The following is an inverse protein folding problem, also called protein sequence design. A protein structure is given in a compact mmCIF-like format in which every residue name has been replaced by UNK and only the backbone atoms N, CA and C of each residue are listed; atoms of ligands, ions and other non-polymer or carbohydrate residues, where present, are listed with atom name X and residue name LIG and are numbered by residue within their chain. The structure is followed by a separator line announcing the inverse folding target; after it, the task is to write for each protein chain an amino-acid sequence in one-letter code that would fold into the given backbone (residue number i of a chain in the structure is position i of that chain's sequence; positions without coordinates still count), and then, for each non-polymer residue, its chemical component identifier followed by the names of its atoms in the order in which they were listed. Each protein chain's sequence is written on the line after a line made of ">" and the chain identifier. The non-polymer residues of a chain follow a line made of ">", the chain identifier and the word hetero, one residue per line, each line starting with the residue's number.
data_IF_363287699199
#
_entry.id   IF_363287699199
#
_cell.length_a   1.000
_cell.length_b   1.000
_cell.length_c   1.000
_cell.angle_alpha   90.00
_cell.angle_beta   90.00
_cell.angle_gamma   90.00
#
_symmetry.space_group_name_H-M   'P 1'
#
loop_
_entity.id
_entity.type
_entity.pdbx_description
1 polymer ?
#
# COMPACT_ATOMS: atom_id res chain seq x y z
N UNK A 1 30.04 8.19 13.01
CA UNK A 1 28.99 7.27 12.56
C UNK A 1 27.94 7.08 13.23
N UNK A 2 26.45 7.32 13.34
CA UNK A 2 25.66 6.87 14.11
C UNK A 2 25.94 4.75 14.46
N UNK A 3 25.57 4.49 15.83
CA UNK A 3 25.86 3.39 15.75
C UNK A 3 24.31 2.60 14.70
N UNK A 4 24.91 1.55 14.05
CA UNK A 4 23.79 0.65 13.85
C UNK A 4 22.65 0.19 14.34
N UNK A 5 20.97 0.68 14.33
CA UNK A 5 20.32 -0.12 15.30
C UNK A 5 20.15 -1.43 15.03
N UNK A 6 20.04 -1.99 16.59
CA UNK A 6 20.19 -3.02 16.39
C UNK A 6 19.39 -3.93 16.08
N UNK A 7 19.37 -5.13 15.38
CA UNK A 7 18.37 -6.14 14.64
C UNK A 7 17.25 -6.78 15.65
N UNK A 8 16.43 -6.83 14.83
CA UNK A 8 15.14 -7.24 15.46
C UNK A 8 15.59 -8.51 15.36
N UNK A 9 14.11 -9.45 16.51
CA UNK A 9 14.02 -10.91 16.14
C UNK A 9 13.06 -10.93 14.56
N UNK A 10 14.30 -11.97 13.81
CA UNK A 10 13.07 -12.08 12.12
C UNK A 10 11.88 -12.31 12.71
N UNK A 11 10.63 -12.25 11.80
CA UNK A 11 9.52 -12.19 11.46
C UNK A 11 8.99 -13.08 10.71
N UNK A 12 7.77 -13.82 10.55
CA UNK A 12 7.07 -14.97 9.12
C UNK A 12 7.38 -13.92 8.08
N UNK A 13 6.94 -12.48 8.07
CA UNK A 13 6.22 -12.37 7.14
C UNK A 13 7.45 -11.61 6.64
N UNK A 14 7.96 -12.02 5.23
CA UNK A 14 8.65 -11.27 4.05
C UNK A 14 8.37 -10.11 3.47
N UNK A 15 8.78 -9.26 2.75
CA UNK A 15 8.22 -8.14 1.93
C UNK A 15 9.44 -7.53 1.37
N UNK A 16 8.42 -7.19 0.25
CA UNK A 16 9.33 -6.80 -1.08
C UNK A 16 8.89 -5.61 -1.15
N UNK A 17 9.61 -4.53 -1.49
CA UNK A 17 9.73 -2.99 -1.60
C UNK A 17 10.41 -2.54 -2.87
N UNK A 18 9.81 -1.41 -3.14
CA UNK A 18 10.43 -0.88 -4.53
C UNK A 18 10.95 0.61 -4.11
N UNK A 19 12.36 0.70 -3.91
CA UNK A 19 12.88 2.25 -3.69
C UNK A 19 12.73 3.23 -4.94
N UNK A 20 13.57 4.57 -4.26
CA UNK A 20 12.98 5.55 -5.51
C UNK A 20 14.41 5.42 -6.35
N UNK A 21 14.95 4.75 -6.61
CA UNK A 21 16.32 4.25 -7.33
C UNK A 21 15.57 3.78 -8.19
N UNK A 22 14.74 3.10 -8.31
CA UNK A 22 14.08 2.26 -9.26
C UNK A 22 14.25 0.71 -8.81
N UNK A 23 14.82 0.53 -7.96
CA UNK A 23 15.17 -1.33 -7.36
C UNK A 23 14.26 -2.16 -6.38
N UNK A 24 13.74 -3.38 -6.80
CA UNK A 24 12.87 -3.91 -6.25
C UNK A 24 14.19 -4.68 -5.14
N UNK A 25 13.47 -4.57 -3.41
CA UNK A 25 14.46 -5.46 -2.47
C UNK A 25 13.71 -6.02 -2.07
N UNK A 26 14.26 -6.54 -1.14
CA UNK A 26 13.73 -7.99 -0.66
C UNK A 26 13.78 -7.98 0.98
N UNK A 27 13.45 -8.13 2.20
CA UNK A 27 14.00 -8.22 3.23
C UNK A 27 12.69 -8.96 4.52
N UNK A 28 13.08 -9.37 5.71
CA UNK A 28 12.63 -10.05 6.76
C UNK A 28 11.60 -9.11 7.50
N UNK A 29 10.64 -8.49 7.60
CA UNK A 29 9.78 -7.91 8.78
C UNK A 29 10.51 -7.51 9.46
N UNK A 30 11.24 -8.67 10.60
CA UNK A 30 12.05 -7.88 11.94
C UNK A 30 13.18 -7.57 11.81
N UNK A 31 13.96 -7.59 10.60
CA UNK A 31 14.96 -6.92 10.24
C UNK A 31 15.29 -6.34 8.72
N UNK A 32 14.01 -5.00 8.63
CA UNK A 32 14.06 -4.08 7.51
C UNK A 32 15.58 -3.64 7.29
N UNK A 33 16.17 -3.08 8.21
CA UNK A 33 17.44 -3.00 7.72
C UNK A 33 18.29 -3.91 6.69
N UNK A 34 18.39 -5.45 6.67
CA UNK A 34 19.02 -5.89 6.42
C UNK A 34 18.49 -6.25 5.22
N UNK A 35 18.64 -6.01 3.97
CA UNK A 35 18.13 -6.55 2.57
C UNK A 35 18.58 -8.15 2.01
N UNK A 36 17.87 -8.78 1.89
CA UNK A 36 18.09 -10.21 1.54
C UNK A 36 18.37 -10.14 -0.10
N UNK A 37 17.63 -9.20 -0.99
CA UNK A 37 17.95 -9.34 -2.59
C UNK A 37 17.39 -7.18 -2.25
N UNK A 38 18.26 -7.50 -4.00
CA UNK A 38 17.88 -6.20 -4.37
C UNK A 38 18.22 -6.26 -5.85
N UNK A 39 17.33 -5.70 -6.75
CA UNK A 39 17.16 -6.18 -8.08
C UNK A 39 16.82 -5.14 -9.12
N UNK A 40 17.53 -4.22 -9.76
CA UNK A 40 17.28 -3.36 -10.95
C UNK A 40 16.00 -3.54 -11.19
N UNK A 41 15.05 -2.77 -11.64
CA UNK A 41 14.00 -2.67 -12.45
C UNK A 41 13.78 -2.44 -14.00
N UNK A 42 13.29 -3.12 -14.57
CA UNK A 42 13.39 -3.41 -16.19
C UNK A 42 12.18 -3.17 -16.54
N UNK A 43 11.98 -2.79 -18.00
CA UNK A 43 10.56 -2.69 -18.61
C UNK A 43 9.99 -1.09 -17.97
N UNK A 44 10.12 -0.66 -17.24
CA UNK A 44 9.91 0.75 -16.85
C UNK A 44 10.14 1.47 -18.19
N UNK A 45 9.34 2.96 -18.60
CA UNK A 45 9.17 3.33 -19.49
C UNK A 45 10.15 4.56 -19.14
N UNK A 46 10.82 5.40 -19.58
CA UNK A 46 12.26 6.02 -19.13
C UNK A 46 11.39 7.46 -18.33
N UNK A 47 12.22 7.70 -17.50
CA UNK A 47 11.39 8.57 -16.61
C UNK A 47 10.31 8.35 -15.58
N UNK A 48 9.42 7.72 -15.98
CA UNK A 48 8.35 7.10 -15.33
C UNK A 48 8.90 6.46 -14.21
N UNK A 49 8.16 6.81 -12.91
CA UNK A 49 8.63 5.54 -11.65
C UNK A 49 6.91 4.97 -11.16
N UNK A 50 7.58 4.00 -10.15
CA UNK A 50 5.62 3.36 -9.71
C UNK A 50 5.43 4.42 -8.85
N UNK A 51 4.43 4.06 -8.68
CA UNK A 51 2.71 4.33 -7.63
C UNK A 51 2.64 3.83 -6.47
N UNK A 52 2.60 2.09 -6.57
CA UNK A 52 2.19 1.20 -5.55
C UNK A 52 2.55 -0.38 -6.13
N UNK A 53 2.67 -1.08 -5.31
CA UNK A 53 3.36 -2.55 -5.71
C UNK A 53 2.13 -3.11 -4.65
N UNK A 54 1.25 -4.31 -5.03
CA UNK A 54 0.56 -5.43 -4.53
C UNK A 54 0.85 -7.09 -4.98
N UNK A 55 0.23 -7.89 -4.34
CA UNK A 55 0.39 -9.35 -4.75
C UNK A 55 -1.83 -9.18 -5.28
N UNK A 56 -1.68 -9.56 -6.08
CA UNK A 56 -2.85 -10.57 -6.40
C UNK A 56 -2.74 -12.02 -6.09
N UNK A 57 -3.00 -12.04 -4.48
CA UNK A 57 -2.85 -13.26 -3.91
C UNK A 57 -3.54 -14.36 -4.55
N UNK A 58 -4.83 -14.52 -5.03
CA UNK A 58 -4.96 -15.25 -5.56
C UNK A 58 -4.68 -16.52 -6.79
N UNK A 59 -3.40 -15.41 -7.61
CA UNK A 59 -2.37 -15.89 -8.76
C UNK A 59 -0.90 -15.89 -7.76
N UNK A 60 -0.67 -15.41 -6.42
CA UNK A 60 0.45 -15.34 -6.39
C UNK A 60 1.84 -14.11 -7.48
N UNK A 61 0.71 -13.78 -7.45
CA UNK A 61 1.37 -12.90 -8.69
C UNK A 61 1.73 -11.25 -8.19
N UNK A 62 3.12 -10.43 -8.25
CA UNK A 62 3.35 -9.31 -8.22
C UNK A 62 2.97 -8.28 -8.98
N UNK A 63 1.87 -7.09 -8.88
CA UNK A 63 1.75 -5.90 -9.85
C UNK A 63 2.53 -4.98 -9.20
N UNK A 64 2.56 -4.06 -10.10
CA UNK A 64 3.01 -2.70 -10.01
C UNK A 64 2.23 -1.67 -11.17
N UNK A 65 1.49 -0.25 -10.07
CA UNK A 65 0.73 0.89 -11.16
C UNK A 65 2.26 1.92 -11.27
N UNK A 66 2.28 2.14 -12.68
CA UNK A 66 3.52 3.70 -12.88
C UNK A 66 2.55 4.76 -12.48
N UNK A 67 3.25 5.67 -12.49
CA UNK A 67 2.73 7.66 -12.41
C UNK A 67 1.66 7.37 -13.99
N UNK A 68 2.61 6.68 -15.23
CA UNK A 68 1.92 6.86 -15.99
C UNK A 68 0.51 6.80 -16.33
N UNK A 69 0.30 5.85 -15.47
CA UNK A 69 -1.01 5.52 -15.23
C UNK A 69 -1.00 3.51 -15.90
N UNK A 70 -0.21 3.13 -16.06
CA UNK A 70 -0.07 1.68 -16.82
C UNK A 70 0.42 0.86 -15.73
N UNK A 71 -0.78 -0.60 -15.80
CA UNK A 71 -0.60 -1.45 -14.55
C UNK A 71 0.29 -2.69 -15.12
N UNK A 72 0.93 -3.14 -14.36
CA UNK A 72 2.34 -4.25 -14.63
C UNK A 72 2.19 -5.37 -13.76
N UNK A 73 2.64 -6.70 -14.40
CA UNK A 73 3.09 -7.48 -13.42
C UNK A 73 4.64 -7.46 -12.80
N UNK A 74 5.24 -7.54 -12.15
CA UNK A 74 6.35 -7.37 -11.73
C UNK A 74 6.74 -8.98 -11.00
N UNK A 75 8.12 -9.32 -12.09
CA UNK A 75 8.53 -10.93 -12.25
C UNK A 75 9.64 -10.15 -10.79
N UNK A 76 9.19 -10.77 -9.28
CA UNK A 76 10.44 -10.76 -8.38
C UNK A 76 11.88 -11.64 -8.68
N UNK A 77 12.06 -11.99 -9.17
CA UNK A 77 13.46 -12.95 -9.53
C UNK A 77 14.51 -11.88 -10.56
N UNK A 78 13.77 -11.45 -11.34
CA UNK A 78 14.65 -10.54 -12.15
C UNK A 78 14.61 -9.28 -12.34
N UNK A 79 13.11 -8.49 -11.76
CA UNK A 79 12.73 -7.19 -12.04
C UNK A 79 12.13 -6.62 -13.00
N UNK A 80 11.60 -7.51 -13.87
CA UNK A 80 10.66 -7.53 -15.08
C UNK A 80 9.43 -6.80 -14.91
N UNK A 81 9.14 -5.91 -15.52
CA UNK A 81 8.00 -5.20 -15.44
C UNK A 81 7.08 -5.75 -17.28
N UNK A 82 5.90 -6.18 -17.12
CA UNK A 82 5.39 -6.15 -17.95
C UNK A 82 4.25 -6.27 -18.00
N UNK A 83 3.86 -5.24 -19.25
CA UNK A 83 2.24 -4.69 -19.54
C UNK A 83 1.02 -5.31 -18.84
N UNK A 84 0.16 -4.96 -18.60
CA UNK A 84 -1.12 -5.94 -18.64
C UNK A 84 -2.13 -5.35 -19.34
N UNK A 85 -2.36 -6.01 -20.11
CA UNK A 85 -3.50 -5.69 -21.15
C UNK A 85 -3.16 -4.86 -22.00
N UNK A 86 -3.85 -4.38 -22.71
CA UNK A 86 -3.94 -3.27 -23.80
C UNK A 86 -5.11 -2.06 -23.28
N UNK A 87 -4.99 -1.79 -22.54
CA UNK A 87 -6.30 -0.87 -22.04
C UNK A 87 -4.92 0.38 -22.13
N UNK A 88 -5.42 1.88 -22.45
CA UNK A 88 -5.25 3.00 -22.24
C UNK A 88 -4.80 2.86 -20.81
N UNK A 89 -3.75 3.95 -20.55
CA UNK A 89 -3.53 4.27 -19.07
C UNK A 89 -4.26 4.81 -18.57
N UNK A 90 -4.24 4.60 -17.55
CA UNK A 90 -5.31 5.28 -15.98
C UNK A 90 -4.94 7.03 -16.08
N UNK A 91 -5.73 7.97 -16.10
CA UNK A 91 -5.20 9.31 -15.58
C UNK A 91 -4.90 8.91 -13.97
N UNK A 92 -3.82 8.95 -13.77
CA UNK A 92 -3.64 9.49 -12.00
C UNK A 92 -3.58 11.15 -11.75
N UNK A 93 -4.03 11.30 -10.81
CA UNK A 93 -4.50 12.46 -9.86
C UNK A 93 -3.58 12.69 -8.62
N UNK A 94 -3.15 13.67 -8.47
CA UNK A 94 -1.90 13.76 -6.62
C UNK A 94 -1.03 13.22 -6.63
N UNK A 95 0.37 13.10 -5.38
CA UNK A 95 1.33 12.96 -5.99
C UNK A 95 1.61 11.77 -4.84
N UNK A 96 0.96 10.73 -3.78
CA UNK A 96 0.83 10.04 -3.55
C UNK A 96 -0.18 8.95 -3.62
N UNK A 97 -0.24 8.01 -3.50
CA UNK A 97 -1.12 6.80 -3.65
C UNK A 97 -1.52 5.51 -2.73
N UNK A 98 -2.13 5.11 -2.80
CA UNK A 98 -2.89 3.91 -2.22
C UNK A 98 -3.09 2.87 -3.64
N UNK A 99 -2.32 2.10 -3.31
CA UNK A 99 -2.71 0.59 -4.53
C UNK A 99 -2.66 -0.66 -3.51
N UNK A 100 -3.97 -1.21 -3.82
CA UNK A 100 -3.82 -2.46 -3.12
C UNK A 100 -5.01 -3.68 -4.08
N UNK A 101 -5.12 -4.92 -4.01
CA UNK A 101 -6.04 -5.40 -4.50
C UNK A 101 -7.24 -5.77 -3.31
N UNK A 102 -8.56 -5.63 -3.84
CA UNK A 102 -9.57 -5.75 -3.10
C UNK A 102 -9.63 -7.55 -3.45
N UNK A 103 -9.45 -8.56 -2.13
CA UNK A 103 -9.61 -10.17 -2.43
C UNK A 103 -10.83 -10.90 -2.70
N UNK A 104 -12.33 -9.78 -2.31
CA UNK A 104 -13.41 -10.11 -2.00
C UNK A 104 -13.98 -9.46 -3.55
N UNK A 105 -13.63 -8.66 -3.77
CA UNK A 105 -13.89 -8.22 -5.54
C UNK A 105 -13.13 -8.67 -6.94
N UNK A 106 -12.15 -9.10 -5.85
CA UNK A 106 -10.66 -8.99 -7.37
C UNK A 106 -10.11 -7.96 -8.31
N UNK A 107 -10.63 -7.07 -7.73
CA UNK A 107 -9.96 -5.48 -8.03
C UNK A 107 -8.86 -4.46 -7.53
N UNK A 108 -8.28 -4.10 -8.30
CA UNK A 108 -7.21 -2.92 -7.60
C UNK A 108 -7.91 -1.44 -7.54
N UNK A 109 -7.82 -1.13 -5.83
CA UNK A 109 -7.89 -0.27 -6.15
C UNK A 109 -6.84 0.68 -5.79
N UNK A 110 -7.02 2.08 -6.46
CA UNK A 110 -6.62 3.49 -6.22
C UNK A 110 -6.78 4.49 -5.91
N UNK A 111 -5.95 5.04 -4.59
CA UNK A 111 -6.63 6.06 -4.16
C UNK A 111 -5.40 7.20 -3.88
N UNK A 112 -5.35 8.51 -3.82
CA UNK A 112 -4.56 8.98 -3.75
C UNK A 112 -4.78 10.71 -3.07
N UNK A 113 -3.96 11.12 -2.34
CA UNK A 113 -4.18 12.58 -1.48
C UNK A 113 -4.54 13.85 -2.42
N UNK A 114 -5.13 14.14 -3.40
CA UNK A 114 -5.69 14.39 -3.91
C UNK A 114 -7.66 14.16 -4.08
N UNK A 115 -7.81 13.04 -3.05
CA UNK A 115 -8.63 12.15 -2.93
C UNK A 115 -9.16 11.48 -4.22
N UNK A 116 -8.26 10.90 -5.17
CA UNK A 116 -8.91 10.05 -6.21
C UNK A 116 -9.04 8.94 -5.75
N UNK A 117 -10.26 8.13 -5.97
CA UNK A 117 -10.68 6.61 -5.91
C UNK A 117 -11.32 6.20 -7.29
N UNK A 118 -10.45 5.25 -7.38
CA UNK A 118 -9.99 4.41 -8.66
C UNK A 118 -10.33 2.95 -8.32
N UNK A 119 -10.90 2.13 -9.49
CA UNK A 119 -10.72 0.93 -9.28
C UNK A 119 -10.31 0.30 -10.67
N UNK A 120 -9.24 -0.42 -11.28
CA UNK A 120 -9.17 -0.97 -12.50
C UNK A 120 -8.92 -2.58 -12.26
N UNK A 121 -8.98 -3.12 -13.78
CA UNK A 121 -9.53 -4.07 -13.74
C UNK A 121 -7.90 -4.99 -14.28
N UNK A 122 -7.83 -6.27 -12.99
CA UNK A 122 -6.55 -7.22 -12.92
C UNK A 122 -5.91 -7.45 -14.49
N UNK A 123 -6.80 -8.26 -15.04
CA UNK A 123 -6.47 -8.65 -16.37
C UNK A 123 -6.75 -8.08 -17.56
N UNK A 124 -6.64 -6.67 -17.77
CA UNK A 124 -6.75 -6.07 -18.58
C UNK A 124 -6.03 -4.29 -18.03
N UNK A 125 -5.73 -3.88 -17.42
CA UNK A 125 -5.22 -2.83 -17.19
C UNK A 125 -6.08 -1.70 -16.97
N UNK A 126 -8.01 -1.96 -17.48
CA UNK A 126 -8.71 -1.12 -17.96
C UNK A 126 -9.31 -0.19 -16.59
N UNK A 127 -9.60 0.78 -16.89
CA UNK A 127 -9.91 1.71 -15.30
C UNK A 127 -11.97 0.66 -15.40
N UNK A 128 -11.82 0.29 -14.29
CA UNK A 128 -13.48 -0.65 -14.51
C UNK A 128 -14.24 0.38 -13.39
N UNK A 129 -13.95 1.38 -12.64
CA UNK A 129 -14.70 2.27 -12.46
C UNK A 129 -13.83 3.66 -11.73
N UNK A 130 -14.59 5.01 -11.54
CA UNK A 130 -14.30 5.77 -10.14
C UNK A 130 -15.34 6.41 -9.92
N UNK A 131 -14.69 6.09 -8.36
CA UNK A 131 -15.84 6.21 -7.52
C UNK A 131 -16.16 7.84 -7.14
N UNK A 132 -16.93 8.06 -6.10
CA UNK A 132 -16.61 9.61 -5.54
C UNK A 132 -15.44 9.50 -4.78
N UNK A 133 -14.82 10.99 -4.58
CA UNK A 133 -13.80 11.03 -4.04
C UNK A 133 -13.44 10.79 -2.78
N UNK A 134 -12.68 10.74 -1.83
CA UNK A 134 -12.10 10.52 -0.91
C UNK A 134 -13.20 11.64 0.45
N UNK A 135 -13.81 11.16 1.35
CA UNK A 135 -14.11 12.09 2.02
C UNK A 135 -14.33 11.80 3.32
N UNK A 136 -14.38 12.23 4.64
CA UNK A 136 -14.51 12.22 6.11
C UNK A 136 -16.31 11.91 6.12
N UNK A 137 -16.60 10.70 6.75
CA UNK A 137 -17.77 10.41 7.37
C UNK A 137 -18.11 11.40 8.03
N UNK A 138 -17.44 11.79 9.06
CA UNK A 138 -17.92 12.78 9.91
C UNK A 138 -17.54 14.40 9.25
N UNK A 139 -18.25 15.25 9.36
CA UNK A 139 -18.05 16.67 9.16
C UNK A 139 -16.99 17.27 9.74
N UNK A 140 -16.62 18.14 9.43
CA UNK A 140 -15.61 19.06 9.50
C UNK A 140 -14.14 19.30 9.65
N UNK A 141 -14.10 18.35 8.85
CA UNK A 141 -12.24 17.65 9.20
C UNK A 141 -11.70 18.33 7.71
N UNK A 142 -11.20 18.95 7.04
CA UNK A 142 -10.18 19.51 6.36
C UNK A 142 -9.58 17.52 5.06
N UNK A 143 -10.08 18.21 3.91
CA UNK A 143 -9.99 16.97 3.32
C UNK A 143 -8.73 16.17 3.38
N UNK A 144 -8.99 15.20 3.33
CA UNK A 144 -8.30 13.71 3.64
C UNK A 144 -7.12 13.64 2.76
N UNK A 145 -5.62 13.65 2.95
CA UNK A 145 -4.67 13.01 2.06
C UNK A 145 -3.86 11.64 2.32
N UNK A 146 -4.92 10.67 1.68
CA UNK A 146 -4.58 9.23 1.68
C UNK A 146 -3.69 9.02 0.79
N UNK A 147 -2.76 8.38 1.55
CA UNK A 147 -1.01 7.45 0.46
C UNK A 147 -0.75 5.86 0.65
N UNK A 148 -1.51 5.51 1.62
CA UNK A 148 -1.67 4.18 1.34
C UNK A 148 -3.09 3.57 1.59
N UNK A 149 -2.98 2.35 0.80
CA UNK A 149 -4.27 1.54 1.20
C UNK A 149 -3.90 -0.31 1.58
N UNK A 150 -4.55 -0.85 1.97
CA UNK A 150 -4.71 -1.74 2.02
C UNK A 150 -6.07 -3.01 2.67
N UNK A 151 -6.32 -4.07 2.28
CA UNK A 151 -7.50 -5.10 2.58
C UNK A 151 -6.66 -5.91 3.13
N UNK A 152 -7.82 -6.87 4.44
CA UNK A 152 -7.87 -7.64 4.96
C UNK A 152 -8.59 -8.99 4.19
N UNK A 153 -8.17 -9.75 4.67
CA UNK A 153 -8.13 -11.35 4.45
C UNK A 153 -9.46 -11.96 5.08
N UNK A 154 -10.02 -12.10 4.93
CA UNK A 154 -11.21 -13.19 5.51
C UNK A 154 -11.24 -14.55 5.43
N UNK A 155 -10.66 -15.19 6.12
CA UNK A 155 -10.72 -16.97 6.42
C UNK A 155 -11.76 -17.97 6.13
N UNK A 156 -12.98 -17.09 6.33
CA UNK A 156 -14.23 -17.53 6.53
C UNK A 156 -15.42 -17.35 5.86
N UNK A 157 -15.07 -16.48 4.94
CA UNK A 157 -15.82 -15.89 3.75
C UNK A 157 -15.09 -15.58 3.01
N UNK A 158 -14.76 -15.60 2.28
CA UNK A 158 -14.23 -15.15 0.96
C UNK A 158 -14.75 -13.34 0.36
N UNK A 159 -15.65 -13.32 0.61
CA UNK A 159 -16.87 -12.20 0.02
C UNK A 159 -16.98 -11.09 1.09
N UNK A 160 -15.94 -11.19 2.44
CA UNK A 160 -15.53 -9.96 3.40
C UNK A 160 -14.30 -9.92 3.40
N UNK A 161 -14.32 -8.44 3.91
CA UNK A 161 -12.78 -7.76 3.85
C UNK A 161 -13.00 -6.36 4.11
N UNK A 162 -12.13 -5.99 4.60
CA UNK A 162 -11.91 -4.33 5.33
C UNK A 162 -10.78 -3.71 4.75
N UNK A 163 -11.43 -2.33 4.13
CA UNK A 163 -10.10 -1.81 3.51
C UNK A 163 -9.41 -0.61 4.45
N UNK A 164 -8.43 -0.68 4.90
CA UNK A 164 -7.63 0.25 5.47
C UNK A 164 -6.81 1.22 4.56
N UNK A 165 -6.73 2.31 5.13
CA UNK A 165 -6.01 3.28 4.31
C UNK A 165 -4.97 4.66 5.71
N UNK A 166 -3.90 4.93 5.28
CA UNK A 166 -3.28 6.08 5.79
C UNK A 166 -3.37 7.26 5.08
N UNK A 167 -3.90 8.10 6.20
CA UNK A 167 -3.69 9.67 6.13
C UNK A 167 -2.68 10.45 6.17
N UNK A 168 -1.90 11.00 5.92
CA UNK A 168 -0.58 11.75 5.81
C UNK A 168 -0.85 13.18 6.91
N UNK A 169 -2.41 13.16 7.10
CA UNK A 169 -1.97 14.72 7.54
C UNK A 169 -1.29 14.60 8.98
N UNK A 170 -2.40 13.92 9.78
CA UNK A 170 -1.73 13.14 11.16
C UNK A 170 -1.14 12.14 11.39
N UNK A 171 -1.18 11.58 10.48
CA UNK A 171 -0.53 10.23 10.26
C UNK A 171 -1.40 9.22 10.93
N UNK A 172 -2.96 9.20 10.53
CA UNK A 172 -3.73 8.61 10.73
C UNK A 172 -4.30 7.08 10.64
N UNK A 173 -4.62 6.12 11.01
CA UNK A 173 -5.06 5.17 10.20
C UNK A 173 -6.75 4.96 10.56
N UNK A 174 -7.14 4.83 9.00
CA UNK A 174 -8.75 5.29 8.11
C UNK A 174 -9.37 3.79 7.86
N UNK A 175 -10.50 3.20 7.61
CA UNK A 175 -11.26 2.87 7.55
C UNK A 175 -11.80 3.47 6.06
N UNK A 176 -11.89 3.07 4.54
CA UNK A 176 -12.79 3.18 3.86
C UNK A 176 -13.58 2.35 3.66
N UNK A 177 -14.90 3.13 3.91
CA UNK A 177 -16.15 1.84 4.53
C UNK A 177 -16.00 1.89 5.59
N UNK A 178 -16.87 0.58 5.49
CA UNK A 178 -16.94 0.02 7.51
C UNK A 178 -16.36 -1.14 7.59
N UNK A 179 -15.76 -1.23 8.66
CA UNK A 179 -15.18 -2.57 8.91
C UNK A 179 -16.42 -4.00 8.63
N UNK A 180 -15.27 -5.31 8.56
CA UNK A 180 -16.39 -6.58 8.14
C UNK A 180 -16.89 -6.90 9.65
N UNK A 181 -18.61 -7.07 9.31
CA UNK A 181 -19.76 -7.07 10.29
C UNK A 181 -20.41 -6.02 10.72
N UNK A 182 -19.67 -4.55 10.11
CA UNK A 182 -20.71 -3.13 10.99
C UNK A 182 -22.07 -3.59 10.50
N UNK A 183 -22.99 -2.65 11.01
CA UNK A 183 -24.27 -2.48 10.30
C UNK A 183 -24.81 -0.57 10.72
N UNK A 184 -25.38 -0.10 9.90
CA UNK A 184 -25.05 -0.59 8.21
C UNK A 184 -24.12 -0.83 7.34
N UNK A 185 -23.81 -1.61 6.61
CA UNK A 185 -22.40 -1.49 5.72
C UNK A 185 -22.55 -0.35 4.82
N UNK A 186 -20.88 0.13 4.79
CA UNK A 186 -20.73 1.33 3.92
C UNK A 186 -19.76 0.44 3.28
N UNK A 187 -19.89 0.45 1.45
CA UNK A 187 -19.12 0.15 0.47
C UNK A 187 -17.86 0.70 1.12
N UNK A 188 -16.77 0.73 0.24
CA UNK A 188 -15.04 1.35 0.21
C UNK A 188 -15.78 2.41 -1.00
N UNK A 189 -16.70 1.40 -1.61
CA UNK A 189 -16.88 2.54 -3.33
C UNK A 189 -17.21 4.08 -2.98
N UNK A 190 -17.79 4.47 -1.86
CA UNK A 190 -19.07 5.00 -1.32
C UNK A 190 -17.43 6.21 -1.32
N UNK A 191 -16.39 6.04 -1.00
CA UNK A 191 -15.11 6.98 -0.58
C UNK A 191 -14.91 7.42 0.42
N UNK A 192 -16.12 7.09 1.71
CA UNK A 192 -16.28 7.56 2.95
C UNK A 192 -15.24 7.25 4.01
N UNK A 193 -14.35 7.97 4.79
CA UNK A 193 -13.68 7.61 5.76
C UNK A 193 -13.98 7.92 6.95
N UNK A 194 -13.64 6.86 7.94
CA UNK A 194 -13.63 6.65 9.31
C UNK A 194 -12.41 6.62 9.79
N UNK A 195 -11.92 7.01 10.92
CA UNK A 195 -10.86 7.10 11.64
C UNK A 195 -11.15 5.82 12.58
N UNK A 196 -10.10 5.59 12.85
CA UNK A 196 -9.13 4.36 13.15
C UNK A 196 -8.51 4.68 14.50
N UNK A 197 -7.55 5.53 14.59
CA UNK A 197 -6.97 5.65 15.64
C UNK A 197 -5.53 6.36 15.06
N UNK A 198 -5.13 7.18 15.75
CA UNK A 198 -3.32 8.00 15.54
C UNK A 198 -2.45 6.52 15.48
N UNK A 199 -1.59 6.92 14.16
CA UNK A 199 -0.43 5.96 14.51
C UNK A 199 0.73 6.00 15.40
N UNK A 200 0.97 7.19 15.77
CA UNK A 200 1.40 7.72 17.18
C UNK A 200 3.25 8.50 15.92
N UNK A 201 2.56 8.34 14.64
CA UNK A 201 4.18 9.19 14.39
C UNK A 201 4.04 10.98 13.84
N UNK A 202 3.28 11.34 14.05
CA UNK A 202 2.39 12.60 13.52
C UNK A 202 2.58 12.38 11.97
N UNK A 203 2.90 13.54 11.43
CA UNK A 203 2.90 13.76 10.00
C UNK A 203 3.70 13.23 9.28
N UNK A 204 3.35 12.66 8.07
CA UNK A 204 3.85 11.75 7.10
C UNK A 204 4.51 12.38 5.82
N UNK A 205 5.51 11.86 5.44
CA UNK A 205 5.92 12.70 4.16
C UNK A 205 5.14 11.67 2.77
N UNK A 206 5.34 10.06 3.00
CA UNK A 206 4.67 9.19 2.25
C UNK A 206 4.69 8.03 3.05
N UNK A 207 3.24 7.25 2.73
CA UNK A 207 3.51 5.94 3.12
C UNK A 207 3.60 4.27 2.10
N UNK A 208 3.61 3.42 2.33
CA UNK A 208 3.44 2.32 1.92
C UNK A 208 2.94 0.82 2.94
N UNK A 209 1.99 0.32 2.58
CA UNK A 209 1.11 0.05 3.56
C UNK A 209 0.04 -1.65 2.90
N UNK A 210 0.41 -2.38 3.26
CA UNK A 210 -0.07 -4.11 3.55
C UNK A 210 -0.33 -4.97 4.52
N UNK A 211 -1.12 -5.64 4.22
CA UNK A 211 -1.87 -6.44 4.97
C UNK A 211 -1.70 -7.88 4.53
N UNK A 212 -1.01 -8.89 5.66
CA UNK A 212 -0.58 -10.61 4.81
C UNK A 212 -2.03 -11.21 4.96
N UNK A 213 -2.07 -11.57 3.56
CA UNK A 213 -3.66 -12.55 3.65
C UNK A 213 -3.61 -13.13 4.54
N UNK A 214 -1.95 -14.22 5.56
CA UNK A 214 -2.77 -15.48 6.03
C UNK A 214 -3.13 -15.07 7.78
N UNK A 215 -2.97 -13.87 8.15
CA UNK A 215 -2.96 -13.83 9.45
C UNK A 215 -3.84 -11.87 9.49
N UNK A 216 -4.11 -11.59 8.58
CA UNK A 216 -3.84 -10.05 8.72
C UNK A 216 -2.90 -9.00 9.85
N UNK A 217 -1.98 -9.98 9.49
CA UNK A 217 -0.62 -8.64 10.03
C UNK A 217 -0.39 -7.27 9.31
N UNK A 218 -0.56 -6.42 9.53
CA UNK A 218 -0.53 -5.29 8.86
C UNK A 218 1.18 -4.50 9.12
N UNK A 219 1.70 -4.34 7.87
CA UNK A 219 2.94 -3.29 7.81
C UNK A 219 3.07 -2.22 7.13
N UNK A 220 2.98 -1.18 7.93
CA UNK A 220 3.33 0.14 6.63
C UNK A 220 4.89 0.67 6.71
N UNK A 221 5.37 1.27 5.57
CA UNK A 221 6.55 1.94 5.48
C UNK A 221 6.08 3.46 5.90
N UNK A 222 6.70 4.09 6.48
CA UNK A 222 6.48 5.03 6.93
C UNK A 222 7.22 6.13 6.75
N UNK A 223 7.18 7.09 5.81
CA UNK A 223 8.43 7.77 5.63
C UNK A 223 7.88 9.30 6.07
N UNK A 224 9.05 9.92 7.57
CA UNK A 224 8.40 11.01 7.99
C UNK A 224 10.81 11.52 8.50
N UNK A 225 10.59 13.11 7.90
CA UNK A 225 11.49 13.79 8.37
C UNK A 225 12.77 12.96 7.08
N UNK A 226 12.34 12.89 6.33
CA UNK A 226 13.59 12.24 5.15
C UNK A 226 13.57 10.61 5.34
N UNK A 227 13.53 9.81 6.27
CA UNK A 227 13.88 8.49 6.79
C UNK A 227 12.34 7.48 6.63
N UNK A 228 12.63 6.55 5.99
CA UNK A 228 11.86 5.46 5.75
C UNK A 228 11.80 4.16 6.84
N UNK A 229 10.78 4.36 7.51
CA UNK A 229 10.88 2.95 8.55
C UNK A 229 9.64 1.95 8.61
N UNK A 230 9.88 0.85 8.67
CA UNK A 230 8.90 -0.12 9.06
C UNK A 230 8.09 -0.04 9.83
N UNK A 231 6.77 0.01 9.97
CA UNK A 231 5.95 -0.44 11.48
C UNK A 231 5.16 -1.46 11.37
N UNK A 232 4.55 -2.46 12.48
CA UNK A 232 3.50 -3.06 12.73
C UNK A 232 2.20 -2.07 13.40
N UNK A 233 1.01 -2.44 12.32
CA UNK A 233 0.15 -1.23 12.66
C UNK A 233 -1.26 -2.20 13.28
N UNK A 234 -1.21 -2.12 14.39
CA UNK A 234 -2.80 -2.51 15.23
C UNK A 234 -3.97 -1.98 14.31
N UNK A 235 -4.65 -2.60 13.64
CA UNK A 235 -5.61 -2.44 13.03
C UNK A 235 -7.12 -1.95 13.96
N UNK A 236 -7.17 -2.06 14.94
CA UNK A 236 -8.14 -2.07 16.03
C UNK A 236 -8.19 -0.63 16.17
N UNK A 237 -6.69 -0.30 17.11
CA UNK A 237 -6.03 1.00 17.59
C UNK A 237 -6.23 2.16 16.93
N UNK A 238 -5.27 1.31 15.65
CA UNK A 238 -4.42 2.35 14.62
C UNK A 238 -3.06 2.96 14.77
N UNK A 239 -2.92 1.76 16.16
CA UNK A 239 -1.09 2.55 16.84
C UNK A 239 -0.07 1.62 16.26
N UNK A 240 1.49 2.33 15.83
CA UNK A 240 2.05 1.61 14.78
C UNK A 240 3.31 1.36 15.60
N UNK A 241 4.02 0.71 15.70
CA UNK A 241 5.08 0.00 16.39
C UNK A 241 6.40 -0.03 15.70
N UNK A 242 7.50 0.36 15.91
CA UNK A 242 8.50 0.54 14.80
C UNK A 242 9.20 -0.44 15.22
N UNK A 243 9.47 -1.41 13.54
CA UNK A 243 10.13 -2.24 13.68
C UNK A 243 11.84 -2.20 12.85
N UNK A 244 12.34 -1.44 12.41
CA UNK A 244 13.32 -0.56 12.02
C UNK A 244 13.43 0.05 11.05
N UNK A 245 14.39 0.83 10.52
CA UNK A 245 14.68 1.43 9.05
C UNK A 245 14.62 0.52 8.05
N UNK A 246 14.08 0.53 7.14
CA UNK A 246 14.03 -0.01 5.62
C UNK A 246 15.83 0.20 5.00
N UNK A 247 16.47 -1.01 4.72
CA UNK A 247 17.72 -0.75 3.93
C UNK A 247 18.49 0.46 4.92
N UNK A 248 18.60 1.65 3.83
CA UNK A 248 19.12 3.05 3.95
C UNK A 248 18.08 4.32 4.53
N UNK A 249 17.22 3.67 4.73
CA UNK A 249 16.31 4.78 5.07
C UNK A 249 15.52 6.06 3.40
N UNK A 250 16.08 5.32 2.53
CA UNK A 250 15.59 6.06 1.33
C UNK A 250 13.88 6.14 1.09
N UNK A 251 13.16 6.76 -0.12
CA UNK A 251 12.01 6.86 -0.23
C UNK A 251 11.39 5.38 -0.74
N UNK A 252 10.55 5.07 -0.88
CA UNK A 252 10.22 3.94 -1.28
C UNK A 252 8.83 4.08 -2.67
N UNK A 253 8.11 3.28 -3.29
CA UNK A 253 7.33 3.84 -4.29
C UNK A 253 6.07 2.36 -3.94
N UNK A 254 6.70 1.66 -2.81
CA UNK A 254 5.57 0.67 -3.20
C UNK A 254 5.79 -0.30 -1.67
N UNK A 255 5.23 -0.71 -1.37
CA UNK A 255 5.63 -2.38 -0.28
C UNK A 255 5.01 -3.18 -0.88
N UNK A 256 4.66 -4.53 -0.80
CA UNK A 256 3.91 -5.77 -1.04
C UNK A 256 4.82 -6.75 0.31
N UNK A 257 3.95 -7.88 1.19
CA UNK A 257 4.12 -8.61 1.98
C UNK A 257 3.97 -9.95 0.82
N UNK A 258 4.57 -11.12 0.93
CA UNK A 258 5.28 -12.18 0.17
C UNK A 258 3.75 -13.31 1.11
N UNK A 259 2.84 -13.24 -0.18
CA UNK A 259 1.96 -14.24 0.51
C UNK A 259 2.30 -15.96 0.90
#
# INVERSE_FOLDING_TARGET
>A
MPEPEPAGTPRKETVWAVTDAAELVRFNAGQPHKLLQRTALQGLDRGDRLVGIDYRVARGVLYALSAGGRLYTLDTKTGRLTAVGNAPPVVLQGERFGFDFNPAADRVRVVSDSGQNLRLHPDTGALAATDPPLSWAAPGQPAPRIAAAAYTYNKKDEKLTTNYAIDLVAGTLVTQGSIEGAQPVVSPNTGKLAVVGLLGTGALDAAAFDIADTDNTALAALRSSGRTRLYLVDLVSGRAAALGMVGDGRALWGLAIEP
#
